data_IF_685452147872
#
_entry.id   IF_685452147872
#
_cell.length_a   1.000
_cell.length_b   1.000
_cell.length_c   1.000
_cell.angle_alpha   90.00
_cell.angle_beta   90.00
_cell.angle_gamma   90.00
#
_symmetry.space_group_name_H-M   'P 1'
#
loop_
_entity.id
_entity.type
_entity.pdbx_description
1 polymer ?
#
# COMPACT_ATOMS: atom_id res chain seq x y z
N UNK A 1 -14.48 -59.57 21.26
CA UNK A 1 -15.39 -60.39 22.62
C UNK A 1 -16.21 -59.34 22.70
N UNK A 2 -17.68 -59.35 22.65
CA UNK A 2 -18.73 -58.50 23.00
C UNK A 2 -18.91 -57.44 22.80
N UNK A 3 -19.91 -56.74 21.90
CA UNK A 3 -21.46 -57.19 21.82
C UNK A 3 -21.82 -56.76 22.92
N UNK A 4 -23.38 -55.51 22.68
CA UNK A 4 -24.64 -55.90 22.68
C UNK A 4 -25.23 -53.81 22.93
N UNK A 5 -26.09 -54.07 22.04
CA UNK A 5 -27.62 -53.61 21.78
C UNK A 5 -28.11 -52.32 22.95
N UNK A 6 -28.77 -51.26 22.52
CA UNK A 6 -30.05 -51.30 21.85
C UNK A 6 -31.05 -50.62 22.17
N UNK A 7 -32.22 -49.75 21.72
CA UNK A 7 -32.73 -48.57 22.55
C UNK A 7 -33.27 -47.53 21.71
N UNK A 8 -34.71 -48.32 20.80
CA UNK A 8 -35.43 -47.90 19.88
C UNK A 8 -36.19 -46.86 20.96
N UNK A 9 -36.71 -45.79 20.79
CA UNK A 9 -38.35 -45.20 21.26
C UNK A 9 -38.60 -43.71 20.03
N UNK A 10 -39.48 -44.37 19.45
CA UNK A 10 -40.83 -43.59 18.22
C UNK A 10 -41.25 -43.16 19.21
N UNK A 11 -41.71 -42.00 18.89
CA UNK A 11 -43.10 -41.29 19.20
C UNK A 11 -43.35 -39.72 18.27
N UNK A 12 -43.99 -40.44 17.59
CA UNK A 12 -45.41 -39.50 16.37
C UNK A 12 -46.38 -39.09 17.84
N UNK A 13 -46.44 -37.38 17.32
CA UNK A 13 -47.96 -37.21 17.46
C UNK A 13 -48.07 -35.75 15.99
N UNK A 14 -49.13 -36.66 15.78
CA UNK A 14 -50.11 -36.11 14.43
C UNK A 14 -50.65 -34.43 14.91
N UNK A 15 -50.89 -33.93 13.72
CA UNK A 15 -51.57 -32.94 13.16
C UNK A 15 -52.37 -31.77 14.07
N UNK A 16 -52.90 -30.56 13.62
CA UNK A 16 -53.91 -29.88 13.56
C UNK A 16 -53.74 -28.44 12.36
N UNK A 17 -54.28 -28.77 11.32
CA UNK A 17 -54.34 -27.91 10.07
C UNK A 17 -55.41 -27.16 10.60
N UNK A 18 -55.49 -25.79 10.55
CA UNK A 18 -56.63 -24.42 10.08
C UNK A 18 -56.26 -23.74 8.82
N UNK A 19 -57.23 -23.89 8.01
CA UNK A 19 -57.29 -23.13 6.64
C UNK A 19 -58.26 -22.16 7.47
N UNK A 20 -58.79 -21.07 6.10
CA UNK A 20 -60.09 -20.26 5.94
C UNK A 20 -59.51 -18.69 7.07
N UNK A 21 -59.49 -17.71 5.80
CA UNK A 21 -60.14 -17.03 5.41
C UNK A 21 -59.72 -15.41 4.44
N UNK A 22 -59.40 -15.64 3.32
CA UNK A 22 -59.99 -14.64 1.94
C UNK A 22 -59.71 -12.95 2.48
N UNK A 23 -59.15 -12.15 1.55
CA UNK A 23 -59.30 -11.17 0.81
C UNK A 23 -59.04 -10.10 1.43
N UNK A 24 -57.86 -8.57 1.05
CA UNK A 24 -58.16 -7.26 0.93
C UNK A 24 -57.26 -6.99 0.24
N UNK A 25 -57.33 -6.15 -0.79
CA UNK A 25 -55.71 -5.67 -1.40
C UNK A 25 -55.36 -4.52 -1.06
N UNK A 26 -54.47 -4.38 -1.38
CA UNK A 26 -53.93 -3.09 -0.91
C UNK A 26 -52.02 -3.51 -1.06
N UNK A 27 -51.91 -2.89 -2.46
CA UNK A 27 -50.00 -2.90 -3.04
C UNK A 27 -49.65 -1.65 -2.09
N UNK A 28 -48.86 -2.45 -0.94
CA UNK A 28 -47.66 -2.01 -0.24
C UNK A 28 -46.13 -2.16 -1.09
N UNK A 29 -46.16 -1.07 -2.22
CA UNK A 29 -44.52 -0.98 -2.78
C UNK A 29 -44.15 -1.01 -1.50
N UNK A 30 -42.90 -2.55 -1.18
CA UNK A 30 -41.49 -2.59 -0.85
C UNK A 30 -40.93 -1.58 -1.09
N UNK A 31 -41.09 -0.49 -0.71
CA UNK A 31 -39.71 0.39 -0.02
C UNK A 31 -39.23 -0.28 0.34
N UNK A 32 -37.84 -0.84 0.21
CA UNK A 32 -37.09 -1.37 0.75
C UNK A 32 -36.02 -0.67 1.08
N UNK A 33 -36.16 0.36 2.42
CA UNK A 33 -35.38 1.06 3.05
C UNK A 33 -34.08 0.54 3.53
N UNK A 34 -33.37 0.81 2.44
CA UNK A 34 -31.53 0.55 2.70
C UNK A 34 -31.80 0.47 3.78
N UNK A 35 -31.36 -0.33 5.35
CA UNK A 35 -30.93 -0.26 6.06
C UNK A 35 -29.41 -0.09 6.06
N UNK A 36 -29.03 1.24 6.95
CA UNK A 36 -27.80 1.69 6.80
C UNK A 36 -26.89 1.29 7.26
N UNK A 37 -26.42 -0.07 7.01
CA UNK A 37 -25.61 -1.11 7.20
C UNK A 37 -23.88 -0.20 6.95
N UNK A 38 -22.74 -0.98 7.91
CA UNK A 38 -22.00 -0.33 8.37
C UNK A 38 -21.64 -2.05 7.08
N UNK A 39 -20.87 -1.16 5.61
CA UNK A 39 -20.05 -2.16 4.95
C UNK A 39 -18.68 -2.05 5.38
N UNK A 40 -18.16 -3.42 5.89
CA UNK A 40 -16.46 -3.82 6.22
C UNK A 40 -15.70 -3.34 4.79
N UNK A 41 -14.55 -3.00 5.12
CA UNK A 41 -13.51 -2.90 3.62
C UNK A 41 -11.98 -3.76 4.44
N UNK A 42 -11.74 -4.81 3.59
CA UNK A 42 -10.37 -4.84 3.90
C UNK A 42 -9.99 -5.03 2.88
N UNK A 43 -8.44 -3.71 3.55
CA UNK A 43 -7.42 -3.32 2.67
C UNK A 43 -5.96 -3.43 3.08
N UNK A 44 -5.13 -4.12 2.24
CA UNK A 44 -3.93 -4.42 2.33
C UNK A 44 -2.72 -3.14 2.32
N UNK A 45 -2.48 -3.28 3.14
CA UNK A 45 -1.44 -2.04 3.50
C UNK A 45 0.57 -1.81 3.60
N UNK A 46 1.07 -1.39 3.94
CA UNK A 46 2.72 -1.61 4.00
C UNK A 46 2.40 -0.67 5.48
N UNK A 47 3.31 -1.06 6.78
CA UNK A 47 3.40 -0.39 7.63
C UNK A 47 4.50 0.76 8.11
N UNK A 48 4.14 1.71 6.67
CA UNK A 48 4.68 2.77 5.94
C UNK A 48 4.21 4.33 6.47
N UNK A 49 4.85 5.38 6.10
CA UNK A 49 4.38 6.80 6.46
C UNK A 49 3.16 7.09 5.19
N UNK A 50 3.46 6.32 4.41
CA UNK A 50 2.34 6.70 2.93
C UNK A 50 1.25 6.58 3.89
N UNK A 51 0.61 5.41 4.17
CA UNK A 51 -0.26 4.46 4.88
C UNK A 51 -1.32 5.74 5.73
N UNK A 52 -0.35 6.75 6.53
CA UNK A 52 -1.30 7.04 7.65
C UNK A 52 -2.49 7.97 7.68
N UNK A 53 -2.66 8.46 6.45
CA UNK A 53 -4.19 9.47 6.08
C UNK A 53 -5.09 8.11 6.04
N UNK A 54 -4.78 6.71 5.99
CA UNK A 54 -6.17 6.04 6.27
C UNK A 54 -6.39 5.67 7.34
N UNK A 55 -5.05 5.73 7.78
CA UNK A 55 -5.38 5.00 9.45
C UNK A 55 -5.71 6.49 10.17
N UNK A 56 -5.87 7.89 9.99
CA UNK A 56 -6.26 9.00 10.70
C UNK A 56 -7.73 9.27 9.82
N UNK A 57 -7.67 9.40 8.32
CA UNK A 57 -9.26 9.18 7.60
C UNK A 57 -9.91 8.47 8.79
N UNK A 58 -9.62 6.82 9.41
CA UNK A 58 -10.44 5.99 9.98
C UNK A 58 -10.86 6.91 11.24
N UNK A 59 -9.60 7.32 11.87
CA UNK A 59 -9.70 7.82 13.69
C UNK A 59 -11.11 9.40 13.41
N UNK A 60 -10.66 10.05 12.76
CA UNK A 60 -11.44 10.97 12.35
C UNK A 60 -13.18 10.85 11.43
N UNK A 61 -13.65 9.58 11.45
CA UNK A 61 -14.89 9.22 10.91
C UNK A 61 -15.12 9.48 9.27
N UNK A 62 -14.12 9.71 8.49
CA UNK A 62 -14.00 9.63 6.98
C UNK A 62 -15.06 9.15 6.46
N UNK A 63 -14.71 7.59 7.00
CA UNK A 63 -15.16 6.09 6.20
C UNK A 63 -16.31 5.99 6.82
N UNK A 64 -16.79 5.88 8.06
CA UNK A 64 -17.71 5.82 8.70
C UNK A 64 -19.12 6.72 8.46
N UNK A 65 -18.56 7.52 8.44
CA UNK A 65 -19.66 9.06 7.64
C UNK A 65 -20.20 8.60 6.42
N UNK A 66 -19.36 7.50 5.41
CA UNK A 66 -20.10 6.88 4.39
C UNK A 66 -20.20 5.23 4.49
N UNK A 67 -20.87 5.06 5.81
CA UNK A 67 -20.80 3.60 5.81
C UNK A 67 -19.64 2.29 5.63
N UNK A 68 -19.07 3.07 5.56
CA UNK A 68 -17.41 1.97 5.81
C UNK A 68 -16.57 2.24 7.11
N UNK A 69 -16.31 0.68 7.14
CA UNK A 69 -15.50 0.31 7.88
C UNK A 69 -14.29 -0.48 7.81
N UNK A 70 -13.27 0.30 7.75
CA UNK A 70 -11.95 -0.43 7.06
C UNK A 70 -11.03 -1.34 8.41
N UNK A 71 -11.18 -2.66 7.91
CA UNK A 71 -10.07 -3.69 8.15
C UNK A 71 -8.74 -3.85 7.48
N UNK A 72 -7.55 -3.16 7.97
CA UNK A 72 -6.05 -2.82 7.69
C UNK A 72 -5.79 -4.23 7.91
N UNK A 73 -5.16 -4.72 7.23
CA UNK A 73 -3.88 -6.47 6.86
C UNK A 73 -2.69 -5.42 6.23
N UNK A 74 -1.38 -6.07 7.04
CA UNK A 74 -0.42 -5.48 6.83
C UNK A 74 0.84 -6.23 5.95
N UNK A 75 1.03 -6.34 4.87
CA UNK A 75 2.32 -6.65 3.98
C UNK A 75 4.04 -6.09 4.00
N UNK A 76 4.51 -6.81 3.55
CA UNK A 76 5.51 -6.29 3.32
C UNK A 76 5.95 -5.38 2.15
N UNK A 77 5.11 -5.37 1.23
CA UNK A 77 4.97 -4.27 -0.40
C UNK A 77 3.58 -4.78 -0.92
N UNK A 78 3.76 -3.91 -1.90
CA UNK A 78 2.66 -3.79 -2.63
C UNK A 78 2.56 -5.09 -4.13
N UNK A 79 3.36 -5.65 -4.32
CA UNK A 79 3.68 -6.86 -4.64
C UNK A 79 3.11 -7.92 -4.56
N UNK A 80 3.27 -8.42 -2.74
CA UNK A 80 2.15 -9.18 -1.97
C UNK A 80 1.18 -9.08 -1.75
N UNK A 81 0.57 -7.67 -1.60
CA UNK A 81 -1.03 -7.04 -1.60
C UNK A 81 -1.59 -7.42 -2.88
N UNK A 82 -0.73 -7.35 -4.11
CA UNK A 82 -1.96 -7.91 -5.46
C UNK A 82 -2.55 -8.90 -5.65
N UNK A 83 -2.01 -10.30 -5.19
CA UNK A 83 -2.51 -11.22 -5.19
C UNK A 83 -4.13 -11.73 -3.71
N UNK A 84 -3.60 -10.92 -3.12
CA UNK A 84 -4.71 -10.70 -1.83
C UNK A 84 -5.88 -9.65 -2.39
N UNK A 85 -5.79 -8.68 -3.12
CA UNK A 85 -7.18 -7.93 -3.88
C UNK A 85 -7.63 -9.06 -5.15
N UNK A 86 -6.77 -9.62 -6.00
CA UNK A 86 -7.43 -9.71 -7.22
C UNK A 86 -8.12 -11.58 -6.59
N UNK A 87 -8.09 -12.14 -5.84
CA UNK A 87 -8.45 -13.14 -4.98
C UNK A 87 -9.74 -12.89 -3.85
N UNK A 88 -9.98 -11.42 -4.27
CA UNK A 88 -11.18 -10.80 -3.23
C UNK A 88 -10.74 -10.98 -1.29
N UNK A 89 -9.64 -11.68 -1.10
CA UNK A 89 -9.58 -11.10 0.29
C UNK A 89 -9.03 -9.95 0.73
N UNK A 90 -8.77 -8.92 0.00
CA UNK A 90 -8.86 -7.53 0.24
C UNK A 90 -9.50 -6.89 -0.52
N UNK A 91 -10.61 -5.86 -0.36
CA UNK A 91 -11.51 -5.31 -1.62
C UNK A 91 -10.31 -4.10 -1.80
N UNK A 92 -9.81 -3.24 -1.29
CA UNK A 92 -8.70 -2.53 -1.91
C UNK A 92 -6.88 -3.11 -1.43
N UNK A 93 -6.23 -2.15 -1.73
CA UNK A 93 -4.83 -2.80 -1.50
C UNK A 93 -3.69 -1.29 -1.89
N UNK A 94 -2.88 -1.21 -1.59
CA UNK A 94 -2.11 -0.01 -1.31
C UNK A 94 -0.70 -0.82 -2.16
N UNK A 95 -0.08 0.04 -3.62
CA UNK A 95 0.89 -0.55 -4.00
C UNK A 95 1.22 0.79 -4.36
N UNK A 96 2.85 0.25 -4.82
CA UNK A 96 3.88 1.26 -5.66
C UNK A 96 3.56 1.21 -7.02
N UNK A 97 3.47 2.06 -7.57
CA UNK A 97 3.42 2.26 -9.44
C UNK A 97 3.76 1.03 -10.03
N UNK A 98 5.41 0.54 -9.64
CA UNK A 98 6.22 -0.39 -10.47
C UNK A 98 5.54 -1.20 -10.39
N UNK A 99 5.20 -1.88 -9.37
CA UNK A 99 4.15 -2.90 -8.83
C UNK A 99 2.97 -3.06 -9.47
N UNK A 100 2.21 -2.25 -9.37
CA UNK A 100 0.69 -1.73 -9.94
C UNK A 100 1.34 -2.13 -11.71
N UNK A 101 2.25 -1.68 -12.55
CA UNK A 101 2.52 -1.51 -13.90
C UNK A 101 3.10 -2.76 -13.96
N UNK A 102 3.75 -3.40 -13.46
CA UNK A 102 4.02 -4.84 -13.45
C UNK A 102 2.91 -5.75 -13.25
N UNK A 103 2.47 -5.77 -12.78
CA UNK A 103 0.59 -6.62 -12.58
C UNK A 103 0.00 -6.60 -14.07
N UNK A 104 -0.15 -5.53 -14.48
CA UNK A 104 -0.91 -5.56 -15.45
C UNK A 104 -0.33 -5.50 -16.61
N UNK A 105 0.79 -5.35 -16.63
CA UNK A 105 1.94 -6.12 -18.08
C UNK A 105 2.04 -7.59 -17.93
N UNK A 106 1.54 -8.30 -16.74
CA UNK A 106 0.70 -9.80 -16.72
C UNK A 106 -0.10 -10.00 -17.09
N UNK A 107 -1.23 -8.98 -17.48
CA UNK A 107 -2.75 -9.12 -17.21
C UNK A 107 -3.57 -9.13 -16.44
N UNK A 108 -2.83 -8.93 -15.32
CA UNK A 108 -3.85 -9.01 -13.67
C UNK A 108 -4.48 -8.09 -13.56
N UNK A 109 -6.08 -8.44 -13.59
CA UNK A 109 -7.19 -7.51 -13.70
C UNK A 109 -7.10 -6.51 -12.14
N UNK A 110 -6.13 -5.17 -12.34
CA UNK A 110 -6.30 -4.35 -11.54
C UNK A 110 -6.34 -3.07 -11.68
N UNK A 111 -6.60 -1.98 -11.38
CA UNK A 111 -7.03 -0.81 -11.56
C UNK A 111 -6.57 0.45 -10.36
N UNK A 112 -6.05 1.01 -10.28
CA UNK A 112 -5.62 2.30 -9.24
C UNK A 112 -7.10 3.12 -9.62
N UNK A 113 -7.38 3.50 -7.97
CA UNK A 113 -8.26 4.33 -7.98
C UNK A 113 -9.02 5.37 -7.46
N UNK A 114 -7.70 5.55 -6.50
CA UNK A 114 -6.97 6.72 -5.75
C UNK A 114 -6.29 6.69 -5.44
N UNK A 115 -5.42 8.64 -5.64
CA UNK A 115 -4.24 8.78 -4.99
C UNK A 115 -3.74 7.84 -3.59
N UNK A 116 -2.36 7.69 -3.76
CA UNK A 116 -1.83 7.62 -2.64
C UNK A 116 -0.79 8.48 -2.16
N UNK A 117 0.46 8.28 -2.31
CA UNK A 117 1.65 9.26 -1.74
C UNK A 117 2.44 9.73 -2.75
N UNK A 118 3.17 10.74 -2.64
CA UNK A 118 3.72 12.18 -3.61
C UNK A 118 5.50 11.82 -3.02
N UNK A 119 6.19 11.44 -3.98
CA UNK A 119 7.83 12.48 -3.51
C UNK A 119 7.33 13.97 -3.08
N UNK A 120 8.51 14.57 -2.09
CA UNK A 120 8.54 16.21 -2.15
C UNK A 120 8.72 16.71 -2.97
N UNK A 121 9.81 15.71 -4.27
CA UNK A 121 10.23 16.95 -5.05
C UNK A 121 11.56 16.92 -4.52
N UNK A 122 12.00 17.61 -3.48
CA UNK A 122 13.20 18.16 -2.94
C UNK A 122 14.18 17.16 -2.06
N UNK A 123 15.19 16.89 -3.03
CA UNK A 123 16.57 16.72 -2.96
C UNK A 123 17.42 16.68 -1.02
N UNK A 124 17.43 15.39 -0.34
CA UNK A 124 17.97 15.34 1.14
C UNK A 124 16.89 15.81 2.17
N UNK A 125 15.37 16.22 1.63
CA UNK A 125 14.31 16.69 2.28
C UNK A 125 13.09 15.45 1.84
N UNK A 126 13.39 14.17 1.22
CA UNK A 126 12.70 13.47 0.83
C UNK A 126 12.53 12.76 2.02
N UNK A 127 10.99 11.93 2.39
CA UNK A 127 10.46 10.72 2.71
C UNK A 127 11.31 9.42 2.50
N UNK A 128 12.04 9.16 2.01
CA UNK A 128 12.67 7.73 0.70
C UNK A 128 14.02 8.48 0.55
N UNK A 129 15.41 7.84 0.81
CA UNK A 129 16.63 7.78 0.70
C UNK A 129 17.36 6.34 0.37
N UNK A 130 18.12 6.65 -0.52
CA UNK A 130 19.39 5.60 -0.28
C UNK A 130 20.20 5.58 0.94
N UNK A 131 20.33 5.02 2.15
CA UNK A 131 21.23 5.13 3.32
C UNK A 131 22.43 3.98 3.17
N UNK A 132 23.88 4.45 4.04
CA UNK A 132 24.58 3.96 4.24
C UNK A 132 25.06 4.13 5.92
N UNK A 133 25.68 3.32 6.30
CA UNK A 133 25.69 3.15 8.03
C UNK A 133 26.75 3.89 8.16
N UNK A 134 26.28 4.36 9.78
CA UNK A 134 27.66 5.67 10.01
C UNK A 134 29.60 5.15 10.18
N UNK A 135 30.14 6.28 9.10
CA UNK A 135 31.30 5.76 8.72
C UNK A 135 31.59 5.04 7.76
N UNK A 136 30.43 4.26 6.81
CA UNK A 136 30.61 4.12 5.55
C UNK A 136 31.45 4.67 4.31
N UNK A 137 32.35 4.22 3.83
CA UNK A 137 33.47 4.35 2.91
C UNK A 137 32.48 4.98 1.66
N UNK A 138 31.30 4.04 1.45
CA UNK A 138 30.55 4.46 0.34
C UNK A 138 29.87 6.21 0.47
N UNK A 139 30.06 7.08 -0.30
CA UNK A 139 29.44 8.40 -0.50
C UNK A 139 28.55 8.69 -1.68
N UNK A 140 28.14 8.17 -2.82
CA UNK A 140 27.57 7.75 -3.61
C UNK A 140 27.01 6.77 -3.90
N UNK A 141 26.12 6.88 -4.79
CA UNK A 141 25.05 5.95 -5.56
C UNK A 141 26.40 4.96 -6.64
N UNK A 142 27.37 5.75 -7.28
CA UNK A 142 28.16 4.97 -8.26
C UNK A 142 28.69 3.97 -7.04
N UNK A 143 29.01 4.29 -6.19
CA UNK A 143 30.26 3.16 -5.64
C UNK A 143 28.54 2.43 -5.17
N UNK A 144 28.10 1.99 -5.22
CA UNK A 144 27.07 0.86 -5.65
C UNK A 144 27.08 -0.60 -5.92
N UNK A 145 27.94 0.10 -6.78
CA UNK A 145 28.67 -1.22 -7.82
C UNK A 145 29.04 -2.64 -6.83
N UNK A 146 28.28 -3.50 -6.76
CA UNK A 146 29.31 -4.97 -6.14
C UNK A 146 28.43 -5.03 -4.61
N UNK A 147 28.08 -3.71 -4.67
CA UNK A 147 27.33 -4.04 -2.90
C UNK A 147 26.12 -4.82 -3.10
N UNK A 148 25.67 -4.91 -1.73
CA UNK A 148 24.67 -5.28 -1.19
C UNK A 148 23.42 -4.33 -0.73
N UNK A 149 22.56 -3.92 -1.53
CA UNK A 149 21.38 -3.09 -0.96
C UNK A 149 20.51 -3.65 -0.70
N UNK A 150 19.42 -3.41 -0.08
CA UNK A 150 18.67 -3.87 0.75
C UNK A 150 17.16 -2.69 -0.17
N UNK A 151 16.30 -3.44 -0.54
CA UNK A 151 14.56 -3.12 -0.92
C UNK A 151 13.85 -3.86 -0.24
N UNK A 152 12.54 -3.29 -0.24
CA UNK A 152 11.40 -4.04 0.48
C UNK A 152 10.83 -5.72 -0.43
N UNK A 153 11.01 -5.24 -1.51
CA UNK A 153 10.72 -6.05 -1.97
C UNK A 153 11.35 -6.17 -3.49
N UNK A 154 11.96 -7.02 -4.00
CA UNK A 154 12.24 -7.32 -5.47
C UNK A 154 11.94 -6.61 -7.06
N UNK A 155 12.47 -6.11 -8.00
CA UNK A 155 11.52 -5.63 -8.65
C UNK A 155 10.33 -4.71 -8.38
N UNK A 156 10.68 -3.64 -8.01
CA UNK A 156 9.69 -2.84 -7.14
C UNK A 156 9.98 -1.85 -7.39
N UNK A 157 9.66 -0.27 -7.05
CA UNK A 157 9.50 0.92 -7.01
C UNK A 157 11.41 1.34 -6.35
N UNK A 158 11.12 0.86 -5.26
CA UNK A 158 12.33 1.21 -4.88
C UNK A 158 13.91 0.37 -5.44
N UNK A 159 14.19 -0.89 -6.26
CA UNK A 159 14.79 -0.93 -7.06
C UNK A 159 15.06 -0.36 -8.23
N UNK A 160 14.05 0.15 -8.68
CA UNK A 160 14.05 0.58 -9.97
C UNK A 160 14.53 2.52 -9.36
N UNK A 161 14.15 3.03 -8.35
CA UNK A 161 14.56 3.90 -8.16
C UNK A 161 16.24 3.94 -7.25
N UNK A 162 16.56 3.06 -6.80
CA UNK A 162 17.95 3.07 -6.87
C UNK A 162 18.64 2.70 -7.72
N UNK A 163 18.41 1.78 -9.03
CA UNK A 163 18.94 1.86 -10.44
C UNK A 163 19.01 3.10 -11.29
N UNK A 164 18.14 3.93 -10.65
CA UNK A 164 18.26 5.45 -11.59
C UNK A 164 19.14 5.80 -10.47
N UNK A 165 19.34 5.73 -9.38
CA UNK A 165 20.67 7.08 -8.57
C UNK A 165 21.73 6.40 -9.07
N UNK A 166 21.75 5.02 -9.42
CA UNK A 166 23.63 4.61 -9.75
C UNK A 166 23.63 5.22 -11.04
N UNK A 167 22.75 5.09 -11.94
CA UNK A 167 23.02 5.66 -13.11
C UNK A 167 23.05 7.15 -13.64
N UNK A 168 22.23 7.66 -12.34
CA UNK A 168 22.62 9.47 -12.55
C UNK A 168 23.60 9.67 -11.61
N UNK A 169 24.29 8.73 -11.14
CA UNK A 169 25.68 9.20 -10.38
C UNK A 169 26.90 8.56 -11.48
N UNK A 170 26.68 7.99 -12.79
CA UNK A 170 27.70 7.30 -13.82
C UNK A 170 28.30 6.28 -13.40
N UNK A 171 27.47 4.81 -12.49
CA UNK A 171 27.38 4.37 -12.20
C UNK A 171 26.88 2.79 -13.22
N UNK A 172 26.84 1.38 -13.26
CA UNK A 172 26.33 0.52 -13.80
C UNK A 172 25.40 0.25 -12.62
N UNK A 173 24.14 -0.41 -12.71
CA UNK A 173 23.33 -0.55 -11.83
C UNK A 173 23.33 -1.92 -12.20
N UNK A 174 23.48 -3.13 -13.29
CA UNK A 174 23.38 -3.91 -13.25
C UNK A 174 24.46 -5.01 -12.18
N UNK A 175 25.50 -4.21 -11.87
CA UNK A 175 26.38 -4.34 -10.61
C UNK A 175 26.00 -4.33 -9.81
N UNK A 176 24.74 -3.82 -8.97
CA UNK A 176 24.36 -3.90 -7.49
C UNK A 176 23.71 -5.10 -7.48
N UNK A 177 24.13 -5.62 -5.52
CA UNK A 177 23.75 -6.72 -5.26
C UNK A 177 21.91 -6.34 -4.87
N UNK A 178 21.07 -6.81 -5.09
CA UNK A 178 19.78 -6.18 -4.18
C UNK A 178 19.35 -7.54 -3.45
N UNK A 179 19.02 -7.52 -2.39
CA UNK A 179 18.58 -7.89 -1.46
C UNK A 179 17.12 -7.58 -0.55
N UNK A 180 16.15 -8.75 -0.89
CA UNK A 180 15.15 -8.18 -0.17
C UNK A 180 15.14 -8.49 1.57
N UNK A 181 14.43 -7.32 1.90
CA UNK A 181 14.29 -7.24 3.42
C UNK A 181 13.28 -5.87 4.02
N UNK A 182 12.15 -6.40 4.72
CA UNK A 182 11.30 -6.01 5.37
C UNK A 182 12.09 -4.17 5.60
N UNK A 183 10.98 -3.16 5.47
CA UNK A 183 11.53 -1.94 6.22
C UNK A 183 12.29 -2.20 7.46
N UNK A 184 11.01 -2.42 8.69
CA UNK A 184 11.63 -2.38 9.72
C UNK A 184 12.82 -3.14 10.41
N UNK A 185 13.04 -4.14 9.34
CA UNK A 185 14.56 -4.92 9.67
C UNK A 185 15.73 -4.62 9.37
N UNK A 186 15.46 -3.27 8.32
CA UNK A 186 16.58 -2.74 7.30
C UNK A 186 17.82 -1.90 8.59
N UNK A 187 16.93 -1.05 9.27
CA UNK A 187 18.51 -0.69 10.31
C UNK A 187 18.81 -1.33 11.11
N UNK A 188 18.67 -2.33 11.65
CA UNK A 188 19.48 -3.46 12.62
C UNK A 188 20.53 -4.36 11.08
N UNK A 189 19.60 -4.18 10.09
CA UNK A 189 21.04 -4.98 8.71
C UNK A 189 21.88 -4.02 8.42
N UNK A 190 21.43 -2.60 8.67
CA UNK A 190 22.24 -1.62 8.11
C UNK A 190 23.33 -1.38 9.26
N UNK A 191 23.04 -1.10 10.51
CA UNK A 191 24.03 -0.65 11.44
C UNK A 191 25.16 -2.04 12.03
N UNK A 192 24.19 -3.53 11.54
CA UNK A 192 25.38 -4.67 11.77
C UNK A 192 26.14 -4.93 10.96
N UNK A 193 25.84 -4.09 9.25
CA UNK A 193 26.96 -4.36 8.67
C UNK A 193 26.72 -5.50 7.40
N UNK A 194 25.43 -6.10 7.74
CA UNK A 194 24.80 -7.34 6.77
C UNK A 194 24.33 -7.21 5.71
N UNK A 195 23.98 -5.85 5.09
CA UNK A 195 23.75 -4.95 3.98
C UNK A 195 24.76 -3.85 3.80
N UNK A 196 25.44 -2.97 3.00
CA UNK A 196 26.10 -2.38 2.84
C UNK A 196 25.66 -0.45 2.36
N UNK A 197 24.16 -0.54 2.07
CA UNK A 197 23.16 0.42 2.09
C UNK A 197 21.99 -0.09 2.03
N UNK A 198 21.00 0.28 2.12
CA UNK A 198 19.65 0.59 2.26
C UNK A 198 18.64 1.78 1.26
N UNK A 199 17.65 1.19 0.53
CA UNK A 199 16.80 2.15 -0.07
C UNK A 199 15.36 1.89 1.23
N UNK A 200 15.46 2.70 2.00
CA UNK A 200 14.47 3.24 3.33
C UNK A 200 13.72 4.32 2.94
N UNK A 201 11.92 3.78 3.58
CA UNK A 201 11.28 4.83 3.63
C UNK A 201 10.81 4.83 5.14
N UNK A 202 10.00 6.21 5.41
CA UNK A 202 9.54 6.54 6.59
C UNK A 202 8.71 5.36 6.97
N UNK A 203 8.66 4.79 8.56
CA UNK A 203 9.39 5.99 9.67
C UNK A 203 11.20 5.13 9.84
N UNK A 204 11.51 4.05 8.77
CA UNK A 204 12.88 3.20 8.87
C UNK A 204 13.83 4.53 8.37
N UNK A 205 13.67 5.30 7.75
CA UNK A 205 14.43 6.47 7.53
C UNK A 205 15.32 7.46 8.39
N UNK A 206 14.04 7.81 9.40
CA UNK A 206 13.93 8.47 10.35
C UNK A 206 14.96 7.98 11.44
N UNK A 207 14.78 6.32 11.69
CA UNK A 207 15.36 5.33 12.75
C UNK A 207 16.42 5.38 12.49
N UNK A 208 17.14 5.03 10.68
CA UNK A 208 18.54 4.51 10.17
C UNK A 208 19.05 6.60 10.71
N UNK A 209 18.68 7.05 10.19
CA UNK A 209 19.21 8.47 10.50
C UNK A 209 19.66 8.63 11.76
N UNK A 210 18.98 8.32 13.04
CA UNK A 210 18.81 8.75 14.71
C UNK A 210 20.34 7.76 14.77
N UNK A 211 20.72 6.42 14.31
CA UNK A 211 21.55 5.70 14.09
C UNK A 211 22.82 6.38 13.82
N UNK A 212 23.16 7.32 13.14
CA UNK A 212 24.20 8.38 12.45
C UNK A 212 24.18 7.08 10.97
N UNK A 213 23.31 7.09 10.70
CA UNK A 213 23.36 6.41 9.23
C UNK A 213 23.62 7.95 7.82
N UNK A 214 24.22 7.92 6.86
CA UNK A 214 23.94 8.93 5.87
C UNK A 214 23.56 8.44 4.89
N UNK A 215 22.72 9.48 4.02
CA UNK A 215 22.29 9.43 2.90
C UNK A 215 22.81 10.04 1.60
N UNK A 216 22.87 9.17 0.74
CA UNK A 216 23.77 9.32 -0.57
C UNK A 216 23.09 9.64 -1.42
N UNK A 217 21.58 9.20 -1.34
CA UNK A 217 21.04 10.17 -2.88
C UNK A 217 18.87 9.61 -2.46
N UNK A 218 19.15 11.04 -3.01
CA UNK A 218 16.88 10.91 -2.58
C UNK A 218 16.69 10.28 -3.44
N UNK A 219 16.57 8.84 -3.54
CA UNK A 219 16.35 7.90 -4.83
C UNK A 219 15.09 8.37 -5.70
N UNK A 220 14.09 8.94 -5.05
CA UNK A 220 12.35 9.05 -4.96
C UNK A 220 12.77 10.42 -6.20
N UNK A 221 13.25 11.41 -5.72
CA UNK A 221 13.39 12.88 -6.72
C UNK A 221 14.37 12.65 -7.92
N UNK A 222 15.70 11.30 -7.70
CA UNK A 222 16.39 11.43 -9.05
C UNK A 222 14.84 10.62 -9.96
N UNK A 223 14.37 9.63 -9.83
CA UNK A 223 13.42 8.96 -11.16
C UNK A 223 12.77 10.11 -11.55
N UNK A 224 11.58 11.09 -10.49
CA UNK A 224 11.40 12.53 -11.21
C UNK A 224 10.65 13.41 -9.84
N UNK A 225 10.93 14.52 -10.63
CA UNK A 225 10.06 15.79 -9.41
C UNK A 225 9.36 15.21 -9.05
N UNK A 226 8.40 15.38 -7.72
CA UNK A 226 7.11 15.10 -7.51
C UNK A 226 6.53 13.99 -7.96
N UNK A 227 7.54 12.97 -7.95
CA UNK A 227 6.95 11.67 -8.42
C UNK A 227 5.67 10.80 -7.20
N UNK A 228 5.26 10.70 -8.42
CA UNK A 228 3.59 9.70 -7.75
C UNK A 228 4.64 8.63 -6.98
N UNK A 229 4.28 7.80 -6.25
CA UNK A 229 5.07 6.26 -5.52
C UNK A 229 3.88 5.35 -5.72
N UNK A 230 2.72 5.72 -4.87
CA UNK A 230 2.02 4.58 -5.16
C UNK A 230 0.60 5.01 -4.87
N UNK A 231 -0.52 4.33 -5.26
CA UNK A 231 -1.82 4.23 -5.20
C UNK A 231 -2.77 2.95 -4.54
N UNK A 232 -3.87 3.59 -4.28
CA UNK A 232 -5.11 2.75 -3.84
C UNK A 232 -5.30 1.94 -5.07
N UNK A 233 -5.69 0.70 -4.99
CA UNK A 233 -6.18 -0.11 -6.37
C UNK A 233 -6.82 -0.97 -5.71
N UNK A 234 -7.73 -1.31 -6.73
CA UNK A 234 -8.73 -2.99 -6.40
C UNK A 234 -8.59 -3.68 -8.08
N UNK A 235 -9.47 -4.78 -7.35
CA UNK A 235 -9.60 -5.30 -8.87
C UNK A 235 -10.45 -5.21 -10.01
N UNK A 236 -10.81 -4.75 -10.76
CA UNK A 236 -11.36 -4.86 -11.98
C UNK A 236 -12.70 -5.50 -11.87
N UNK A 237 -12.85 -6.41 -11.36
CA UNK A 237 -14.13 -7.05 -11.15
C UNK A 237 -14.93 -6.51 -9.37
N UNK A 238 -14.06 -6.02 -8.26
CA UNK A 238 -14.61 -5.41 -7.51
C UNK A 238 -15.31 -4.38 -7.96
N UNK A 239 -14.54 -3.41 -8.70
CA UNK A 239 -15.15 -2.44 -9.23
C UNK A 239 -16.42 -2.51 -9.71
N UNK A 240 -16.33 -3.28 -10.89
CA UNK A 240 -17.63 -3.40 -11.53
C UNK A 240 -18.80 -3.73 -10.64
N UNK A 241 -18.56 -4.34 -10.10
CA UNK A 241 -19.61 -5.28 -9.23
C UNK A 241 -20.18 -4.45 -7.68
N UNK A 242 -19.09 -3.11 -7.38
CA UNK A 242 -19.17 -2.41 -6.19
C UNK A 242 -19.02 -1.42 -6.31
N UNK A 243 -19.66 -0.66 -7.34
CA UNK A 243 -19.42 0.79 -7.74
C UNK A 243 -19.14 1.84 -6.52
N UNK A 244 -20.69 1.56 -6.08
CA UNK A 244 -20.74 2.49 -4.79
C UNK A 244 -20.31 2.60 -3.62
N UNK A 245 -19.60 1.29 -3.57
CA UNK A 245 -18.28 0.82 -2.40
C UNK A 245 -17.02 1.73 -3.11
N UNK A 246 -16.51 1.40 -4.25
CA UNK A 246 -15.33 2.11 -4.27
C UNK A 246 -15.15 3.61 -4.36
N UNK A 247 -16.90 4.22 -4.97
CA UNK A 247 -16.73 5.60 -4.88
C UNK A 247 -16.85 6.36 -3.88
N UNK A 248 -17.59 5.58 -2.44
CA UNK A 248 -17.49 5.76 -0.75
C UNK A 248 -15.85 5.83 -0.61
N UNK A 249 -15.03 4.79 -0.70
CA UNK A 249 -13.84 4.44 -0.48
C UNK A 249 -12.75 5.19 -0.89
N UNK A 250 -12.82 5.76 -2.52
CA UNK A 250 -12.47 7.14 -3.31
C UNK A 250 -12.46 8.40 -2.41
N UNK A 251 -13.40 8.37 -1.93
CA UNK A 251 -14.30 10.07 -1.43
C UNK A 251 -13.32 9.96 0.29
N UNK A 252 -13.97 9.36 0.81
CA UNK A 252 -12.87 8.85 2.40
C UNK A 252 -11.58 9.11 2.37
N UNK A 253 -10.97 8.18 1.11
CA UNK A 253 -9.61 8.38 1.17
C UNK A 253 -9.04 9.60 0.49
N UNK A 254 -9.79 10.00 -0.60
CA UNK A 254 -9.39 11.80 -0.54
C UNK A 254 -9.20 13.12 0.17
N UNK A 255 -10.92 12.70 1.08
CA UNK A 255 -10.46 13.54 2.16
C UNK A 255 -9.54 13.33 3.50
N UNK A 256 -9.42 12.08 3.53
CA UNK A 256 -7.97 11.80 4.59
C UNK A 256 -7.10 12.00 4.07
N UNK A 257 -6.19 12.27 2.70
CA UNK A 257 -5.69 12.74 2.25
C UNK A 257 -5.04 14.41 2.43
N UNK A 258 -6.68 15.09 2.03
CA UNK A 258 -6.15 16.41 1.81
C UNK A 258 -5.99 16.86 3.77
N UNK A 259 -6.88 16.13 4.22
CA UNK A 259 -6.76 16.58 5.68
C UNK A 259 -5.32 15.98 6.32
N UNK A 260 -4.85 15.02 5.88
CA UNK A 260 -3.52 14.23 6.43
C UNK A 260 -2.41 15.37 5.99
N UNK A 261 -2.18 16.11 4.53
CA UNK A 261 -1.16 17.40 4.13
C UNK A 261 -1.63 18.66 4.59
N UNK A 262 -2.95 18.84 5.49
CA UNK A 262 -3.13 19.83 6.46
C UNK A 262 -2.67 19.98 7.93
N UNK A 263 -2.29 18.42 8.43
CA UNK A 263 -2.61 17.93 9.92
C UNK A 263 -1.16 17.25 9.89
N UNK A 264 -0.21 18.21 9.88
CA UNK A 264 1.67 17.01 9.59
C UNK A 264 1.63 16.18 11.18
N UNK A 265 1.04 17.08 12.54
CA UNK A 265 1.01 16.53 13.39
C UNK A 265 0.56 15.16 14.08
N UNK A 266 -0.97 15.42 13.83
CA UNK A 266 -1.33 14.21 13.81
C UNK A 266 -1.42 12.94 12.84
N UNK A 267 -1.18 13.29 12.02
CA UNK A 267 -0.06 12.59 10.41
C UNK A 267 0.79 11.43 11.69
N UNK A 268 1.90 12.20 11.83
CA UNK A 268 2.98 11.63 13.01
C UNK A 268 2.76 10.72 13.81
N UNK A 269 1.98 11.31 14.67
CA UNK A 269 0.79 10.62 15.69
C UNK A 269 -0.23 9.50 15.25
N UNK A 270 -0.39 9.69 14.11
CA UNK A 270 -1.34 8.28 13.62
C UNK A 270 -0.13 7.04 13.14
N UNK A 271 1.02 7.26 12.82
CA UNK A 271 2.14 6.55 12.08
C UNK A 271 2.46 5.25 13.64
N UNK A 272 2.45 5.80 15.16
CA UNK A 272 2.70 5.30 15.76
C UNK A 272 1.80 3.98 16.61
N UNK A 273 0.53 4.31 15.54
CA UNK A 273 -0.54 3.14 15.73
C UNK A 273 -0.14 2.16 15.41
N UNK A 274 0.20 1.97 13.90
CA UNK A 274 0.87 0.68 13.71
C UNK A 274 2.13 0.32 13.33
N UNK A 275 3.04 1.11 13.75
CA UNK A 275 4.67 0.76 13.67
C UNK A 275 4.84 1.52 14.90
N UNK A 276 6.59 0.50 14.97
CA UNK A 276 7.11 0.68 16.36
C UNK A 276 8.23 1.47 16.32
N UNK A 277 7.85 2.81 15.73
CA UNK A 277 8.84 4.11 15.70
C UNK A 277 9.04 4.33 16.88
N UNK A 278 10.15 4.90 17.53
CA UNK A 278 10.03 5.24 18.73
C UNK A 278 9.67 6.80 18.61
N UNK A 279 9.45 6.79 20.28
CA UNK A 279 8.62 8.53 20.06
C UNK A 279 9.64 9.61 20.02
N UNK A 280 10.57 9.38 20.29
CA UNK A 280 11.92 10.48 20.31
C UNK A 280 12.39 10.22 18.46
N UNK A 281 11.96 9.83 18.14
CA UNK A 281 12.29 9.31 16.47
C UNK A 281 11.34 10.10 15.85
N UNK A 282 10.20 10.38 16.07
CA UNK A 282 8.91 10.56 15.49
C UNK A 282 8.96 11.94 14.83
N UNK A 283 9.34 12.83 15.82
CA UNK A 283 9.27 14.49 15.71
C UNK A 283 10.25 14.59 14.15
N UNK A 284 11.65 13.39 13.87
CA UNK A 284 12.34 13.66 12.90
C UNK A 284 11.97 13.03 11.48
N UNK A 285 10.26 12.26 11.40
CA UNK A 285 9.86 11.48 10.42
C UNK A 285 9.32 12.66 9.26
N UNK A 286 10.19 12.94 8.19
CA UNK A 286 9.90 13.45 6.79
C UNK A 286 8.49 12.62 6.13
N UNK A 287 7.29 14.00 6.40
CA UNK A 287 6.35 13.32 5.63
C UNK A 287 6.54 13.58 4.19
N UNK A 288 5.71 12.64 3.47
CA UNK A 288 5.44 13.06 2.07
C UNK A 288 4.25 13.79 1.77
N UNK A 289 4.20 14.02 0.39
CA UNK A 289 3.05 15.02 0.14
C UNK A 289 1.76 13.92 -0.21
N UNK A 290 0.48 14.41 -0.43
CA UNK A 290 -0.54 13.67 -0.63
C UNK A 290 -1.39 14.45 -1.64
N UNK A 291 -0.72 14.39 -2.86
CA UNK A 291 -1.66 15.51 -3.76
C UNK A 291 -3.11 14.52 -3.78
N UNK A 292 -4.03 15.26 -4.49
CA UNK A 292 -5.55 14.74 -4.88
C UNK A 292 -5.36 13.81 -6.29
N UNK A 293 -4.49 14.35 -6.86
CA UNK A 293 -4.27 13.88 -8.42
C UNK A 293 -3.25 13.03 -8.37
N UNK A 294 -2.74 12.00 -8.99
CA UNK A 294 -1.11 11.63 -9.76
C UNK A 294 -0.79 12.59 -11.16
N UNK A 295 0.56 12.41 -10.47
CA UNK A 295 1.22 13.33 -11.66
C UNK A 295 1.82 11.89 -12.57
N UNK A 296 0.86 12.33 -13.71
CA UNK A 296 1.28 11.18 -15.08
C UNK A 296 2.61 11.26 -15.38
N UNK A 297 2.88 12.29 -15.54
CA UNK A 297 4.82 12.23 -16.02
C UNK A 297 5.64 11.78 -15.57
N UNK A 298 4.99 11.89 -14.47
CA UNK A 298 6.29 11.10 -13.62
C UNK A 298 6.02 9.44 -13.11
N UNK A 299 4.76 8.75 -13.59
CA UNK A 299 4.19 7.67 -13.48
C UNK A 299 5.15 6.97 -15.12
N UNK A 300 4.82 7.85 -15.89
CA UNK A 300 5.07 7.88 -17.55
C UNK A 300 6.66 7.45 -17.56
N UNK A 301 7.73 8.26 -16.53
CA UNK A 301 8.79 8.61 -16.19
C UNK A 301 9.47 6.67 -15.52
N UNK A 302 8.63 6.58 -14.99
CA UNK A 302 8.92 5.31 -14.16
C UNK A 302 8.50 3.71 -15.42
N UNK A 303 7.68 3.94 -16.06
CA UNK A 303 7.39 3.32 -16.83
C UNK A 303 8.58 3.07 -17.92
N UNK A 304 8.94 4.31 -18.13
CA UNK A 304 10.18 4.25 -19.08
C UNK A 304 11.35 3.32 -18.29
N UNK A 305 12.02 3.69 -17.03
CA UNK A 305 12.83 2.83 -16.19
C UNK A 305 12.52 1.60 -16.15
N UNK A 306 11.29 1.04 -16.15
CA UNK A 306 10.59 -0.28 -15.78
C UNK A 306 10.70 -1.02 -17.11
N UNK A 307 10.60 -0.95 -18.10
CA UNK A 307 10.71 -1.10 -19.25
C UNK A 307 12.37 -1.05 -19.53
N UNK A 308 13.52 -0.41 -19.72
CA UNK A 308 14.75 -0.46 -19.36
C UNK A 308 15.44 -1.48 -18.70
N UNK A 309 14.61 -1.87 -17.30
CA UNK A 309 15.05 -2.40 -16.52
C UNK A 309 14.62 -4.02 -16.90
N UNK A 310 14.04 -4.16 -18.10
CA UNK A 310 13.01 -5.41 -18.39
C UNK A 310 12.50 -6.08 -17.33
N UNK A 311 11.41 -5.46 -16.69
CA UNK A 311 10.64 -5.24 -15.47
C UNK A 311 9.26 -6.08 -16.66
N UNK A 312 8.79 -5.28 -17.51
CA UNK A 312 7.46 -5.67 -17.44
C UNK A 312 8.11 -6.76 -18.99
N UNK A 313 6.28 -7.62 -18.85
CA UNK A 313 6.14 -8.67 -20.09
C UNK A 313 5.44 -8.24 -21.07
N UNK A 314 4.87 -6.97 -21.00
CA UNK A 314 4.72 -6.03 -22.50
C UNK A 314 4.91 -4.72 -21.61
N UNK A 315 4.42 -3.62 -22.45
CA UNK A 315 3.97 -2.59 -21.82
C UNK A 315 2.54 -2.28 -21.41
N UNK A 316 2.90 -1.85 -20.01
CA UNK A 316 1.84 -1.15 -19.20
C UNK A 316 0.56 -0.40 -19.66
N UNK A 317 -0.65 -0.88 -19.95
CA UNK A 317 -1.66 0.74 -20.20
C UNK A 317 -2.02 1.56 -19.37
N UNK A 318 -1.41 2.76 -18.86
CA UNK A 318 -1.60 3.52 -18.19
C UNK A 318 -2.72 3.98 -18.34
N UNK A 319 -3.83 3.99 -19.22
CA UNK A 319 -4.93 4.77 -19.10
C UNK A 319 -6.08 3.51 -18.60
N UNK A 320 -5.30 2.29 -18.91
CA UNK A 320 -6.47 1.30 -17.71
C UNK A 320 -6.06 1.27 -16.92
N UNK A 321 -4.94 1.74 -16.33
CA UNK A 321 -4.37 1.23 -15.15
C UNK A 321 -4.88 2.39 -13.66
N UNK A 322 -4.63 3.70 -14.24
CA UNK A 322 -5.09 4.93 -13.85
C UNK A 322 -6.53 5.29 -13.55
N UNK A 323 -7.40 6.07 -12.70
CA UNK A 323 -8.69 6.38 -12.62
C UNK A 323 -8.95 7.06 -13.47
#
# INVERSE_FOLDING_TARGET
MRRLLAGLAVGSFLVAASACGSSGGGGASDKNASSGGTTTVKVGVIPIVDVAPLYLGQQKGFFSKRGLKLSMTTAQGGAAIVPGVVSGQFQFGFSNMTSLMIAQSQNVPVKAVVNGVASTGVAGKDFGAITVKKGSPIKSAKELEGKKVAVNTLKNINETAVRESVRKAGGDPSKVKFVELAFDQMPAALDGGRIDAAMVVEPALATVKSQGATEIASSLVDVAKDLTVAMYFTSTQYEQKNPDVVKKFQEATAESLAYADAHPDEVRQAVTTYTKIPAATLAQVTLPKWPAEPNRASIEALEKLGAQDGLFKSTPDLDKLLP
#
